data_IF_066203143404
#
_entry.id   IF_066203143404
#
_cell.length_a   1.000
_cell.length_b   1.000
_cell.length_c   1.000
_cell.angle_alpha   90.00
_cell.angle_beta   90.00
_cell.angle_gamma   90.00
#
_symmetry.space_group_name_H-M   'P 1'
#
loop_
_entity.id
_entity.type
_entity.pdbx_description
1 polymer ?
#
# COMPACT_ATOMS: atom_id res chain seq x y z
N UNK A 1 -10.16 1.38 2.10
CA UNK A 1 -8.98 2.77 2.51
C UNK A 1 -9.36 3.43 2.86
N UNK A 2 -9.42 4.63 2.65
CA UNK A 2 -9.48 6.05 2.50
C UNK A 2 -9.35 6.74 4.15
N UNK A 3 -10.96 6.02 4.37
CA UNK A 3 -11.70 6.03 5.55
C UNK A 3 -10.82 5.68 6.89
N UNK A 4 -10.37 4.38 6.80
CA UNK A 4 -9.32 3.89 8.37
C UNK A 4 -8.19 4.56 8.01
N UNK A 5 -7.21 4.79 6.42
CA UNK A 5 -6.77 6.08 6.69
C UNK A 5 -6.55 7.37 7.59
N UNK A 6 -7.32 7.87 6.47
CA UNK A 6 -7.99 9.53 7.67
C UNK A 6 -8.12 8.93 9.36
N UNK A 7 -8.93 7.73 9.60
CA UNK A 7 -8.60 7.43 11.03
C UNK A 7 -7.10 7.51 11.89
N UNK A 8 -6.46 7.04 11.10
CA UNK A 8 -5.28 6.90 11.49
C UNK A 8 -4.25 8.12 12.09
N UNK A 9 -4.67 8.53 10.56
CA UNK A 9 -4.13 10.21 10.23
C UNK A 9 -5.05 11.50 11.78
N UNK A 10 -6.05 10.97 12.46
CA UNK A 10 -6.82 11.35 13.21
C UNK A 10 -5.52 11.30 14.63
N UNK A 11 -5.03 10.49 15.05
CA UNK A 11 -4.37 10.01 15.84
C UNK A 11 -3.22 11.52 16.22
N UNK A 12 -3.35 12.31 17.58
CA UNK A 12 -2.39 13.33 18.10
C UNK A 12 -1.17 12.67 17.83
N UNK A 13 -0.57 11.56 17.69
CA UNK A 13 0.70 11.42 16.57
C UNK A 13 1.13 10.12 16.07
N UNK A 14 1.89 9.86 15.13
CA UNK A 14 1.93 9.03 14.19
C UNK A 14 2.03 7.39 14.58
N UNK A 15 0.68 6.84 14.50
CA UNK A 15 0.85 5.55 14.11
C UNK A 15 1.70 4.36 13.78
N UNK A 16 1.91 3.37 14.58
CA UNK A 16 3.25 2.24 14.12
C UNK A 16 2.66 2.02 12.71
N UNK A 17 4.05 1.52 12.14
CA UNK A 17 4.04 1.14 10.60
C UNK A 17 2.66 0.23 10.32
N UNK A 18 2.63 -1.24 11.53
CA UNK A 18 2.03 -1.79 11.21
C UNK A 18 0.44 -1.56 11.06
N UNK A 19 -0.42 -0.72 11.47
CA UNK A 19 -1.39 0.11 11.66
C UNK A 19 -1.89 0.40 10.17
N UNK A 20 -0.92 0.91 9.29
CA UNK A 20 -0.88 1.56 8.07
C UNK A 20 -1.08 0.06 6.99
N UNK A 21 -0.38 -0.65 7.55
CA UNK A 21 -0.02 -1.65 6.75
C UNK A 21 -1.56 -3.09 6.73
N UNK A 22 -1.86 -2.89 7.82
CA UNK A 22 -3.14 -3.47 7.57
C UNK A 22 -3.91 -2.81 7.01
N UNK A 23 -4.18 -1.49 6.69
CA UNK A 23 -4.97 -1.06 5.54
C UNK A 23 -4.65 -1.78 4.58
N UNK A 24 -3.24 -1.83 4.04
CA UNK A 24 -2.80 -2.27 2.80
C UNK A 24 -3.28 -3.36 2.27
N UNK A 25 -3.31 -4.79 3.74
CA UNK A 25 -4.10 -6.23 3.44
C UNK A 25 -5.27 -6.45 3.45
N UNK A 26 -6.24 -4.92 2.68
CA UNK A 26 -7.34 -5.40 2.48
C UNK A 26 -7.78 -6.45 1.04
N UNK A 27 -8.22 -7.17 1.29
CA UNK A 27 -8.50 -8.17 -0.34
C UNK A 27 -9.98 -8.31 0.01
N UNK A 28 -10.84 -7.65 0.23
CA UNK A 28 -12.36 -7.03 -0.01
C UNK A 28 -12.43 -6.30 -2.11
N UNK A 29 -13.19 -7.65 -2.45
CA UNK A 29 -13.07 -6.91 -4.06
C UNK A 29 -14.17 -6.40 -3.89
N UNK A 30 -14.23 -5.02 -4.84
CA UNK A 30 -15.67 -4.00 -5.61
C UNK A 30 -16.94 -4.98 -6.02
N UNK A 31 -17.99 -4.16 -5.81
CA UNK A 31 -18.75 -4.71 -6.03
C UNK A 31 -18.55 -4.87 -7.68
N UNK A 32 -19.49 -5.05 -8.38
CA UNK A 32 -19.70 -5.14 -10.11
C UNK A 32 -19.82 -4.09 -10.78
N UNK A 33 -20.71 -3.53 -9.74
CA UNK A 33 -21.08 -2.17 -10.09
C UNK A 33 -20.06 -0.49 -10.16
N UNK A 34 -18.98 -1.16 -9.15
CA UNK A 34 -18.23 -0.02 -9.17
C UNK A 34 -17.03 -0.28 -9.70
N UNK A 35 -16.99 -1.82 -10.15
CA UNK A 35 -15.87 -1.90 -10.96
C UNK A 35 -15.43 -1.15 -12.31
N UNK A 36 -14.60 -0.61 -12.91
CA UNK A 36 -14.04 0.05 -13.93
C UNK A 36 -14.24 -1.13 -15.23
N UNK A 37 -14.45 0.06 -16.72
CA UNK A 37 -14.29 -1.36 -17.49
C UNK A 37 -13.16 -0.69 -18.40
N UNK A 38 -12.00 -1.62 -17.98
CA UNK A 38 -10.78 -1.15 -18.84
C UNK A 38 -10.29 -2.25 -19.44
N UNK A 39 -11.25 -2.95 -19.75
CA UNK A 39 -10.63 -3.97 -21.38
C UNK A 39 -9.99 -5.53 -20.63
N UNK A 40 -9.64 -5.59 -19.61
CA UNK A 40 -9.61 -6.88 -19.32
C UNK A 40 -10.91 -8.26 -18.78
N UNK A 41 -11.70 -7.68 -19.04
CA UNK A 41 -13.26 -7.93 -18.98
C UNK A 41 -13.39 -8.54 -17.35
N UNK A 42 -14.66 -8.53 -16.80
CA UNK A 42 -15.38 -8.56 -15.37
C UNK A 42 -14.48 -9.26 -14.38
N UNK A 43 -14.42 -10.61 -14.86
CA UNK A 43 -13.23 -12.07 -13.97
C UNK A 43 -12.41 -10.86 -13.78
N UNK A 44 -11.97 -10.30 -14.70
CA UNK A 44 -10.44 -9.80 -14.15
C UNK A 44 -10.46 -8.41 -13.47
N UNK A 45 -11.19 -7.67 -13.47
CA UNK A 45 -11.50 -6.58 -12.93
C UNK A 45 -12.21 -6.94 -11.57
N UNK A 46 -12.87 -7.77 -11.70
CA UNK A 46 -12.93 -8.36 -10.01
C UNK A 46 -11.90 -8.39 -9.48
N UNK A 47 -10.42 -9.77 -9.81
CA UNK A 47 -9.62 -10.06 -9.24
C UNK A 47 -8.68 -8.57 -8.59
N UNK A 48 -8.55 -7.45 -9.69
CA UNK A 48 -7.37 -6.92 -9.72
C UNK A 48 -8.42 -5.84 -8.71
N UNK A 49 -9.25 -5.75 -8.00
CA UNK A 49 -10.18 -4.80 -7.17
C UNK A 49 -10.04 -4.78 -6.11
N UNK A 50 -9.31 -5.30 -5.56
CA UNK A 50 -8.75 -5.39 -3.91
C UNK A 50 -7.68 -4.24 -4.00
N UNK A 51 -7.08 -4.03 -2.32
CA UNK A 51 -6.09 -3.21 -2.82
C UNK A 51 -4.77 -4.35 -2.22
N UNK A 52 -4.97 -5.66 -1.97
CA UNK A 52 -4.34 -6.81 -1.77
C UNK A 52 -4.66 -7.23 -2.47
N UNK A 53 -4.04 -7.87 -4.05
CA UNK A 53 -4.40 -8.67 -5.05
C UNK A 53 -3.92 -10.27 -4.37
N UNK A 54 -4.74 -11.10 -4.29
CA UNK A 54 -4.54 -12.45 -4.36
C UNK A 54 -4.96 -13.68 -5.84
N UNK A 55 -4.95 -14.46 -6.29
CA UNK A 55 -4.77 -15.00 -7.05
C UNK A 55 -3.85 -16.03 -7.75
N UNK A 56 -4.27 -17.26 -7.98
CA UNK A 56 -2.91 -18.11 -8.53
C UNK A 56 -1.91 -17.65 -9.79
N UNK A 57 -2.26 -16.68 -10.36
CA UNK A 57 -1.25 -16.48 -11.44
C UNK A 57 -0.73 -14.70 -11.31
N UNK A 58 -1.90 -14.01 -10.69
CA UNK A 58 -1.17 -12.56 -10.43
C UNK A 58 -1.50 -12.34 -8.90
N UNK A 59 -1.06 -11.44 -8.18
CA UNK A 59 -1.35 -10.50 -7.14
C UNK A 59 0.03 -9.80 -6.31
N UNK A 60 -0.17 -9.14 -5.23
CA UNK A 60 0.29 -7.91 -4.45
C UNK A 60 1.81 -8.54 -3.95
N UNK A 61 2.72 -8.35 -4.44
CA UNK A 61 3.93 -8.44 -4.48
C UNK A 61 5.02 -7.56 -2.94
N UNK A 62 4.55 -6.15 -3.20
CA UNK A 62 5.27 -5.35 -2.31
C UNK A 62 3.74 -4.84 -2.11
N UNK A 63 4.34 -4.36 -0.71
CA UNK A 63 3.36 -2.70 0.19
C UNK A 63 4.64 -1.86 0.47
N UNK A 64 4.28 -0.60 0.26
CA UNK A 64 5.30 -0.11 0.78
C UNK A 64 4.69 1.64 1.56
N UNK A 65 5.07 2.30 2.96
CA UNK A 65 4.82 3.10 3.38
C UNK A 65 5.80 4.16 2.91
N UNK A 66 5.77 5.18 2.77
CA UNK A 66 6.68 6.68 2.85
C UNK A 66 6.17 7.84 3.58
N UNK A 67 7.29 7.72 4.36
CA UNK A 67 6.96 8.85 5.56
C UNK A 67 7.56 10.03 4.97
N UNK A 68 7.32 11.19 4.43
CA UNK A 68 8.26 12.88 4.49
C UNK A 68 7.79 13.61 5.38
N UNK A 69 8.62 14.39 6.18
CA UNK A 69 8.10 15.25 6.73
C UNK A 69 8.65 16.48 5.96
N UNK A 70 8.53 18.17 6.67
CA UNK A 70 8.24 18.83 6.70
C UNK A 70 10.01 19.50 5.62
N UNK A 71 11.01 18.96 6.72
CA UNK A 71 12.24 18.68 6.54
C UNK A 71 13.28 18.15 5.80
N UNK A 72 12.46 17.43 5.07
CA UNK A 72 12.55 16.42 4.15
C UNK A 72 13.29 14.94 4.53
N UNK A 73 13.34 14.27 5.51
CA UNK A 73 13.64 13.06 5.70
C UNK A 73 12.15 12.03 5.28
N UNK A 74 12.35 11.43 4.82
CA UNK A 74 12.40 9.92 4.27
C UNK A 74 12.49 8.90 5.56
N UNK A 75 11.42 8.29 5.47
CA UNK A 75 11.19 7.09 6.24
C UNK A 75 10.29 6.47 4.95
N UNK A 76 11.18 5.14 4.65
CA UNK A 76 10.83 4.22 3.41
C UNK A 76 10.27 2.71 4.48
N UNK A 77 9.68 2.10 4.47
CA UNK A 77 9.50 0.51 4.36
C UNK A 77 8.49 0.00 3.69
N UNK A 78 9.03 -0.69 2.93
CA UNK A 78 8.52 -2.10 1.92
C UNK A 78 8.77 -3.50 2.98
N UNK A 79 7.42 -3.81 2.54
CA UNK A 79 6.97 -5.11 3.12
C UNK A 79 6.70 -6.19 1.57
N UNK A 80 7.83 -7.20 1.37
CA UNK A 80 7.91 -8.12 0.24
C UNK A 80 6.70 -9.37 0.55
N UNK A 81 5.85 -9.65 0.28
CA UNK A 81 5.05 -10.27 0.20
C UNK A 81 5.30 -11.65 -0.54
N UNK A 82 5.73 -12.83 -0.05
CA UNK A 82 5.81 -14.27 -1.41
C UNK A 82 4.98 -14.88 -0.94
N UNK A 83 3.54 -15.49 -1.46
CA UNK A 83 2.47 -16.37 -1.36
C UNK A 83 3.49 -17.53 -1.44
N UNK A 84 4.43 -18.41 -1.21
CA UNK A 84 5.17 -19.47 -1.15
C UNK A 84 6.10 -19.58 -0.04
N UNK A 85 6.16 -18.36 0.68
CA UNK A 85 7.19 -18.16 1.92
C UNK A 85 7.02 -17.49 3.39
N UNK A 86 7.22 -18.32 4.51
CA UNK A 86 7.02 -18.31 5.58
C UNK A 86 6.77 -17.28 6.17
N UNK A 87 7.05 -16.27 5.78
CA UNK A 87 6.83 -14.55 6.15
C UNK A 87 7.10 -13.69 5.25
N UNK A 88 6.08 -12.69 4.98
CA UNK A 88 6.42 -11.71 4.99
C UNK A 88 7.84 -10.51 5.24
N UNK A 89 8.72 -10.35 4.42
CA UNK A 89 10.08 -9.28 4.42
C UNK A 89 10.07 -8.17 4.64
N UNK A 90 9.99 -7.36 5.50
CA UNK A 90 10.18 -5.93 5.61
C UNK A 90 11.44 -5.49 5.57
N UNK A 91 11.54 -4.31 4.78
CA UNK A 91 12.97 -3.80 4.36
C UNK A 91 12.93 -2.07 4.80
N UNK A 92 13.68 -1.31 5.64
CA UNK A 92 13.39 -0.13 5.66
C UNK A 92 14.58 0.53 5.59
N UNK A 93 14.63 2.13 5.12
CA UNK A 93 15.47 2.70 4.86
C UNK A 93 14.92 4.31 5.40
N UNK A 94 15.54 4.80 5.78
CA UNK A 94 15.76 6.70 6.66
C UNK A 94 16.86 7.29 5.46
N UNK A 95 16.47 8.15 5.22
CA UNK A 95 17.32 8.97 3.91
C UNK A 95 16.54 10.35 3.65
N UNK A 96 17.56 11.09 3.75
CA UNK A 96 17.31 12.98 3.58
C UNK A 96 16.71 13.20 2.47
N UNK A 97 15.78 13.91 1.50
CA UNK A 97 15.79 14.58 0.47
C UNK A 97 16.46 15.70 0.00
N UNK A 98 17.08 16.80 -0.65
CA UNK A 98 17.09 17.94 -0.82
C UNK A 98 15.98 18.33 -1.60
N UNK A 99 15.50 19.70 -2.00
CA UNK A 99 15.07 20.69 -3.17
C UNK A 99 15.98 20.82 -3.91
N UNK A 100 16.39 19.95 -5.12
CA UNK A 100 17.61 21.09 -5.95
C UNK A 100 16.42 21.92 -6.73
N UNK A 101 16.01 23.21 -6.12
CA UNK A 101 16.29 24.22 -6.97
C UNK A 101 16.98 24.58 -7.84
N UNK A 102 16.20 24.39 -8.76
CA UNK A 102 16.78 24.37 -10.17
C UNK A 102 17.06 25.90 -10.28
N UNK A 103 18.15 26.69 -11.26
CA UNK A 103 18.20 28.03 -11.72
C UNK A 103 16.98 28.26 -12.23
#
# INVERSE_FOLDING_TARGET
AKKALARLLSSPTLPPEEAFFEILLDRRPAKDSELPDTGVGLEWERILSPIFITSPVYGTRSSTLIFLDHQGEVTFVERTHDPNGPLPRTRKYQFRISSTAGP
#
